data_IF_442022031872
#
_entry.id   IF_442022031872
#
_cell.length_a   1.000
_cell.length_b   1.000
_cell.length_c   1.000
_cell.angle_alpha   90.00
_cell.angle_beta   90.00
_cell.angle_gamma   90.00
#
_symmetry.space_group_name_H-M   'P 1'
#
loop_
_entity.id
_entity.type
_entity.pdbx_description
1 polymer ?
#
# COMPACT_ATOMS: atom_id res chain seq x y z
N UNK A 1 26.09 4.61 5.08
CA UNK A 1 24.47 4.83 5.26
C UNK A 1 23.80 5.60 4.87
N UNK A 2 22.84 5.65 4.10
CA UNK A 2 22.05 6.50 3.14
C UNK A 2 21.25 7.75 4.62
N UNK A 3 21.97 8.49 4.57
CA UNK A 3 21.19 9.64 5.17
C UNK A 3 20.03 10.09 5.04
N UNK A 4 18.95 10.15 3.75
CA UNK A 4 18.16 10.55 2.59
C UNK A 4 17.05 10.04 3.29
N UNK A 5 15.96 11.19 3.80
CA UNK A 5 14.78 10.55 4.40
C UNK A 5 13.53 10.35 3.11
N UNK A 6 12.52 9.32 3.20
CA UNK A 6 12.25 9.11 2.15
C UNK A 6 10.46 9.17 2.91
N UNK A 7 9.78 9.73 1.86
CA UNK A 7 8.38 10.21 2.84
C UNK A 7 7.58 9.32 1.64
N UNK A 8 6.70 8.29 2.14
CA UNK A 8 5.74 7.25 1.45
C UNK A 8 4.52 7.91 2.15
N UNK A 9 3.40 8.52 0.81
CA UNK A 9 2.19 8.80 0.80
C UNK A 9 1.40 7.36 0.76
N UNK A 10 0.55 6.71 1.93
CA UNK A 10 -0.25 5.25 2.00
C UNK A 10 0.81 4.28 2.29
N UNK A 11 0.04 3.79 3.24
CA UNK A 11 1.11 2.51 3.96
C UNK A 11 0.35 1.08 3.77
N UNK A 12 -0.50 0.90 2.17
CA UNK A 12 -1.06 -0.29 2.13
C UNK A 12 -0.65 -1.23 1.83
N UNK A 13 -0.88 -2.33 1.38
CA UNK A 13 -0.45 -3.82 0.99
C UNK A 13 0.94 -3.26 0.06
N UNK A 14 0.86 -2.64 -1.24
CA UNK A 14 1.17 -2.33 -2.48
C UNK A 14 2.59 -1.46 -1.79
N UNK A 15 2.38 -0.59 -0.53
CA UNK A 15 3.16 0.43 -0.28
C UNK A 15 4.39 -0.53 1.09
N UNK A 16 3.88 -1.46 1.72
CA UNK A 16 4.56 -1.95 2.55
C UNK A 16 5.71 -2.86 1.51
N UNK A 17 6.09 -3.10 0.76
CA UNK A 17 6.62 -4.05 -0.09
C UNK A 17 8.08 -2.50 -0.51
N UNK A 18 7.04 -1.16 -0.88
CA UNK A 18 8.25 -0.15 -1.37
C UNK A 18 8.77 0.18 0.41
N UNK A 19 8.31 0.15 1.55
CA UNK A 19 8.79 0.50 3.04
C UNK A 19 9.53 -0.29 3.01
N UNK A 20 9.47 -2.13 3.00
CA UNK A 20 9.94 -2.68 3.68
C UNK A 20 11.65 -2.63 2.83
N UNK A 21 11.52 -2.52 1.61
CA UNK A 21 12.88 -2.55 0.40
C UNK A 21 13.73 -1.16 1.02
N UNK A 22 13.19 0.42 0.88
CA UNK A 22 14.12 1.10 1.22
C UNK A 22 14.51 1.02 2.45
N UNK A 23 13.66 0.77 3.62
CA UNK A 23 13.74 0.45 5.25
C UNK A 23 15.54 -0.05 4.74
N UNK A 24 15.31 -1.36 4.64
CA UNK A 24 16.26 -2.51 4.61
C UNK A 24 17.86 -2.05 3.86
N UNK A 25 17.35 -1.02 2.55
CA UNK A 25 18.37 -0.41 2.31
C UNK A 25 19.11 0.70 2.60
N UNK A 26 18.72 0.91 3.56
CA UNK A 26 19.13 1.82 4.86
C UNK A 26 18.64 3.69 4.79
N UNK A 27 17.75 3.45 4.10
CA UNK A 27 16.47 4.96 3.85
C UNK A 27 16.04 5.26 5.46
N UNK A 28 16.29 6.38 6.36
CA UNK A 28 15.00 6.60 6.57
C UNK A 28 13.68 7.02 6.40
N UNK A 29 12.26 6.10 6.17
CA UNK A 29 11.46 5.88 5.72
C UNK A 29 10.38 6.54 6.97
N UNK A 30 9.84 7.59 6.59
CA UNK A 30 8.35 8.25 7.16
C UNK A 30 7.19 7.97 6.59
N UNK A 31 5.88 7.45 6.89
CA UNK A 31 5.17 6.77 6.31
C UNK A 31 3.91 7.78 6.65
N UNK A 32 3.35 8.50 5.76
CA UNK A 32 2.43 9.47 5.82
C UNK A 32 0.57 8.65 5.50
N UNK A 33 -0.45 8.62 6.60
CA UNK A 33 -1.43 8.31 6.64
C UNK A 33 -2.32 9.13 7.01
N UNK A 34 -4.10 8.49 6.13
CA UNK A 34 -5.16 8.86 6.84
C UNK A 34 -5.25 8.33 8.20
N UNK A 35 -6.55 8.97 9.09
CA UNK A 35 -6.96 8.27 10.51
C UNK A 35 -7.54 7.22 10.34
N UNK A 36 -8.25 6.43 9.13
CA UNK A 36 -8.75 5.44 9.26
C UNK A 36 -8.64 4.63 7.80
N UNK A 37 -7.25 4.14 7.53
CA UNK A 37 -6.68 3.13 6.93
C UNK A 37 -8.10 2.26 6.56
N UNK A 38 -7.61 2.07 5.38
CA UNK A 38 -9.04 0.53 4.43
C UNK A 38 -8.37 -0.32 3.89
N UNK A 39 -6.94 -0.42 4.36
CA UNK A 39 -6.22 -1.63 3.88
C UNK A 39 -6.99 -3.16 4.17
N UNK A 40 -7.23 -3.73 2.92
CA UNK A 40 -8.14 -5.46 2.82
C UNK A 40 -6.85 -6.58 2.93
N UNK A 41 -5.65 -6.26 2.52
CA UNK A 41 -4.75 -7.38 3.44
C UNK A 41 -4.02 -6.45 4.88
N UNK A 42 -4.97 -6.40 4.93
CA UNK A 42 -4.60 -5.74 6.97
C UNK A 42 -3.23 -6.18 7.32
N UNK A 43 -2.82 -7.89 7.48
CA UNK A 43 -2.08 -8.76 7.89
C UNK A 43 -0.33 -8.25 7.64
N UNK A 44 -0.77 -7.42 6.51
CA UNK A 44 1.07 -7.41 5.41
C UNK A 44 0.73 -5.47 5.10
N UNK A 45 0.26 -4.62 5.87
CA UNK A 45 -0.21 -3.44 5.80
C UNK A 45 0.36 -2.50 7.02
N UNK A 46 1.61 -2.47 6.52
CA UNK A 46 1.65 -0.69 7.83
C UNK A 46 1.13 0.26 8.33
N UNK A 47 -0.30 0.74 7.80
CA UNK A 47 -0.99 1.78 8.03
C UNK A 47 -1.57 0.89 9.27
N UNK A 48 -1.60 -0.50 9.37
CA UNK A 48 -2.60 -0.61 10.06
C UNK A 48 -1.86 -0.60 11.77
N UNK A 49 -0.29 0.34 11.64
CA UNK A 49 -0.29 0.72 13.18
C UNK A 49 -0.85 2.08 13.57
N UNK A 50 -1.75 2.76 12.77
CA UNK A 50 -2.58 3.71 13.03
C UNK A 50 -3.78 3.00 13.97
N UNK A 51 -3.86 1.98 13.79
CA UNK A 51 -5.21 1.03 14.64
C UNK A 51 -4.32 0.72 16.03
N UNK A 52 -3.42 -0.44 15.37
CA UNK A 52 -2.99 -0.92 16.95
C UNK A 52 -1.46 -0.52 17.63
N UNK A 53 -1.22 0.89 17.22
CA UNK A 53 0.29 1.57 17.80
C UNK A 53 1.17 1.47 16.74
N UNK A 54 1.47 0.30 16.79
CA UNK A 54 2.30 -0.59 16.06
C UNK A 54 2.30 -2.04 14.94
N UNK A 55 3.05 -2.38 14.55
CA UNK A 55 2.51 -3.43 13.00
C UNK A 55 3.96 -3.76 12.47
N UNK A 56 3.97 -5.09 12.91
CA UNK A 56 5.24 -5.61 12.12
C UNK A 56 4.92 -6.75 11.25
N UNK A 57 6.14 -6.06 10.25
CA UNK A 57 5.88 -7.59 8.79
C UNK A 57 7.13 -7.41 8.55
N UNK A 58 7.59 -8.89 8.16
CA UNK A 58 8.72 -9.83 7.75
C UNK A 58 10.03 -9.33 8.67
N UNK A 59 9.80 -8.90 10.14
CA UNK A 59 10.97 -8.34 10.89
C UNK A 59 11.38 -7.07 10.78
N UNK A 60 10.16 -6.27 10.27
CA UNK A 60 10.16 -4.43 10.41
C UNK A 60 8.88 -4.08 11.05
N UNK A 61 9.63 -3.53 11.97
CA UNK A 61 8.12 -2.65 12.85
C UNK A 61 8.38 -0.97 12.79
N UNK A 62 7.11 -1.05 12.56
CA UNK A 62 6.37 0.30 11.99
C UNK A 62 5.68 0.64 13.18
N UNK A 63 5.63 1.84 14.05
CA UNK A 63 5.16 2.60 14.93
C UNK A 63 4.31 3.77 14.71
N UNK A 64 2.80 3.96 15.23
CA UNK A 64 2.32 5.36 15.18
C UNK A 64 3.20 6.69 15.47
N UNK A 65 3.31 7.39 15.77
CA UNK A 65 4.09 8.96 16.02
C UNK A 65 3.50 9.97 15.92
N UNK A 66 3.21 10.78 17.05
CA UNK A 66 2.24 11.94 17.28
C UNK A 66 3.24 13.53 16.64
N UNK A 67 4.58 12.95 16.89
CA UNK A 67 5.10 14.49 16.87
C UNK A 67 6.80 14.18 15.87
N UNK A 68 7.62 15.07 15.50
CA UNK A 68 8.62 15.09 15.06
C UNK A 68 9.72 14.29 15.90
N UNK A 69 9.74 14.75 17.04
CA UNK A 69 10.57 14.04 17.65
C UNK A 69 10.25 12.71 17.90
N UNK A 70 9.15 12.09 17.97
CA UNK A 70 8.64 10.77 17.94
C UNK A 70 9.43 10.24 16.42
N UNK A 71 9.22 10.92 15.64
CA UNK A 71 9.60 10.72 14.06
C UNK A 71 11.38 10.08 14.11
N UNK A 72 11.95 10.99 14.77
CA UNK A 72 13.32 10.67 15.10
C UNK A 72 13.98 9.72 16.12
N UNK A 73 13.19 9.76 16.88
CA UNK A 73 12.98 8.42 17.86
C UNK A 73 12.39 6.89 17.31
N UNK A 74 11.73 7.18 16.73
CA UNK A 74 11.62 5.67 15.98
C UNK A 74 12.58 5.16 15.25
N UNK A 75 12.97 6.01 14.45
CA UNK A 75 14.35 6.08 13.45
C UNK A 75 15.94 6.09 14.03
N UNK A 76 15.93 6.34 15.44
CA UNK A 76 16.83 5.79 15.84
C UNK A 76 16.96 4.65 16.71
N UNK A 77 15.94 4.11 16.84
CA UNK A 77 15.20 2.74 17.17
C UNK A 77 15.26 1.67 15.99
N UNK A 78 15.50 2.25 14.63
CA UNK A 78 15.30 1.35 13.08
C UNK A 78 14.10 0.97 13.07
N UNK A 79 12.79 1.63 13.62
CA UNK A 79 11.42 1.72 13.31
C UNK A 79 11.20 2.31 12.12
N UNK A 80 10.04 2.13 11.70
CA UNK A 80 9.47 3.20 10.18
C UNK A 80 8.58 3.55 11.43
N UNK A 81 8.13 4.98 11.46
CA UNK A 81 7.22 6.10 11.85
C UNK A 81 6.21 6.37 11.09
N UNK A 82 4.73 5.90 11.47
CA UNK A 82 3.69 6.20 10.78
C UNK A 82 2.91 7.11 11.56
N UNK A 83 2.50 7.67 11.02
CA UNK A 83 1.96 9.37 11.29
C UNK A 83 0.66 10.00 10.33
N UNK A 84 -0.20 10.12 10.89
CA UNK A 84 -1.73 10.86 10.39
C UNK A 84 -1.27 12.45 10.19
N UNK A 85 -1.59 12.12 8.63
CA UNK A 85 -0.95 13.36 7.72
C UNK A 85 -1.49 13.34 6.42
N UNK A 86 -2.67 13.20 6.17
CA UNK A 86 -3.81 12.78 5.10
C UNK A 86 -3.39 14.25 4.31
N UNK A 87 -2.88 15.46 4.00
CA UNK A 87 -2.70 16.76 3.72
C UNK A 87 -1.33 16.84 3.01
N UNK A 88 -0.66 15.95 3.61
CA UNK A 88 1.10 15.93 3.46
C UNK A 88 1.92 16.99 4.06
N UNK A 89 1.52 17.58 5.23
CA UNK A 89 2.01 18.86 5.93
C UNK A 89 3.70 18.66 6.45
N UNK A 90 3.39 17.07 6.64
CA UNK A 90 5.22 16.65 7.11
C UNK A 90 5.61 16.77 5.34
N UNK A 91 5.38 16.82 4.48
CA UNK A 91 6.46 17.28 3.26
C UNK A 91 7.30 18.24 3.54
N UNK A 92 6.60 19.55 3.57
CA UNK A 92 7.04 20.96 4.18
C UNK A 92 8.19 21.13 4.76
N UNK A 93 7.23 20.23 6.36
CA UNK A 93 8.17 20.07 7.49
C UNK A 93 9.47 20.20 7.25
N UNK A 94 9.34 18.40 6.60
CA UNK A 94 11.11 17.82 6.67
C UNK A 94 11.49 18.00 5.58
N UNK A 95 11.23 18.25 4.54
CA UNK A 95 11.42 18.92 3.18
C UNK A 95 12.67 17.37 2.74
N UNK A 96 12.02 16.70 2.18
CA UNK A 96 12.42 15.04 2.16
C UNK A 96 12.98 15.41 0.59
N UNK A 97 14.30 15.08 0.67
CA UNK A 97 14.98 14.64 -1.15
C UNK A 97 13.57 13.54 -1.89
N UNK A 98 13.07 13.17 -1.01
CA UNK A 98 12.31 12.19 -1.75
C UNK A 98 10.52 11.76 -1.35
N UNK A 99 10.31 11.93 -2.31
CA UNK A 99 8.81 11.15 -2.43
C UNK A 99 7.78 10.20 -2.77
N UNK A 100 7.48 9.64 -2.22
CA UNK A 100 6.94 8.23 -3.24
C UNK A 100 5.16 8.55 -2.81
N UNK A 101 4.42 8.53 -3.77
CA UNK A 101 3.07 8.36 -3.53
C UNK A 101 2.45 7.05 -3.58
N UNK A 102 2.05 6.11 -2.71
CA UNK A 102 1.74 4.89 -2.78
C UNK A 102 0.29 4.76 -2.40
N UNK A 103 -0.60 5.77 -1.97
CA UNK A 103 -1.94 5.40 -1.96
C UNK A 103 -2.50 4.70 -3.07
N UNK A 104 -2.30 4.55 -4.00
CA UNK A 104 -3.39 4.01 -5.65
C UNK A 104 -4.53 4.36 -5.63
N UNK A 105 -4.86 6.00 -5.42
CA UNK A 105 -6.46 5.77 -5.48
C UNK A 105 -6.82 6.02 -6.83
N UNK A 106 -6.06 6.06 -8.07
CA UNK A 106 -6.04 5.69 -9.55
C UNK A 106 -6.45 7.01 -10.20
N UNK A 107 -6.38 7.99 -8.91
CA UNK A 107 -6.11 9.17 -9.44
C UNK A 107 -5.09 10.08 -8.35
N UNK A 108 -4.57 11.06 -8.88
CA UNK A 108 -3.41 12.19 -8.22
C UNK A 108 -4.79 12.83 -7.20
N UNK A 109 -4.07 12.65 -5.87
CA UNK A 109 -4.60 13.71 -5.23
C UNK A 109 -4.01 14.57 -3.93
N UNK A 110 -3.65 15.11 -5.28
CA UNK A 110 -2.43 16.49 -5.21
C UNK A 110 -1.24 16.13 -4.63
N UNK A 111 -0.90 14.73 -5.21
CA UNK A 111 1.36 15.06 -5.05
C UNK A 111 1.65 15.36 -6.20
N UNK A 112 2.70 16.23 -6.37
CA UNK A 112 3.03 16.71 -7.44
C UNK A 112 3.90 17.14 -7.21
N UNK A 113 4.97 17.21 -8.88
CA UNK A 113 6.44 17.08 -8.75
C UNK A 113 7.24 18.19 -7.76
N UNK A 114 7.17 19.55 -7.44
CA UNK A 114 7.79 20.36 -6.35
C UNK A 114 7.31 19.77 -4.74
N UNK A 115 7.21 18.77 -4.55
CA UNK A 115 6.90 18.01 -2.68
C UNK A 115 8.05 17.74 -2.93
N UNK A 116 9.23 17.09 -4.04
CA UNK A 116 10.91 16.69 -3.14
C UNK A 116 11.62 17.12 -4.84
N UNK A 117 12.84 17.11 -4.17
CA UNK A 117 13.79 16.70 -5.80
C UNK A 117 13.55 15.67 -6.49
N UNK A 118 13.04 14.40 -5.81
CA UNK A 118 13.03 13.12 -6.65
C UNK A 118 11.26 12.82 -6.19
N UNK A 119 10.13 12.97 -6.92
CA UNK A 119 9.09 12.11 -6.70
C UNK A 119 8.43 11.12 -7.57
N UNK A 120 8.09 10.25 -7.20
CA UNK A 120 7.98 8.62 -7.56
C UNK A 120 6.17 8.61 -6.99
N UNK A 121 5.32 7.82 -8.34
CA UNK A 121 3.83 7.41 -8.21
C UNK A 121 4.01 5.81 -8.30
N UNK A 122 3.40 4.99 -7.82
CA UNK A 122 2.51 3.71 -7.96
C UNK A 122 1.34 3.95 -9.07
N UNK A 123 1.76 3.02 -10.17
CA UNK A 123 0.63 2.85 -10.74
C UNK A 123 -0.28 4.12 -11.67
N UNK A 124 -1.28 3.64 -11.71
CA UNK A 124 -2.41 4.75 -12.50
C UNK A 124 -2.77 5.96 -11.95
N UNK A 125 -3.18 7.15 -12.59
CA UNK A 125 -3.35 8.54 -11.77
C UNK A 125 -2.62 9.53 -12.05
N UNK A 126 -1.53 9.14 -12.49
CA UNK A 126 0.11 9.54 -12.72
C UNK A 126 0.28 10.22 -13.90
N UNK A 127 0.79 11.22 -14.44
CA UNK A 127 1.79 11.41 -15.94
C UNK A 127 3.27 11.64 -15.37
N UNK A 128 3.71 11.02 -15.53
CA UNK A 128 5.10 11.28 -15.64
C UNK A 128 6.04 12.30 -16.61
N UNK A 129 6.46 13.23 -15.77
CA UNK A 129 7.51 14.44 -15.92
C UNK A 129 6.37 15.49 -16.05
N UNK A 130 5.30 15.33 -15.40
CA UNK A 130 4.38 16.62 -15.55
C UNK A 130 3.62 16.45 -13.90
N UNK A 131 3.48 15.27 -13.32
CA UNK A 131 2.86 15.29 -12.01
C UNK A 131 3.25 14.94 -11.04
N UNK A 132 4.71 13.77 -11.58
CA UNK A 132 5.80 13.60 -10.62
C UNK A 132 7.44 13.18 -11.88
N UNK A 133 8.40 12.65 -11.28
CA UNK A 133 9.61 12.61 -12.37
C UNK A 133 9.12 11.18 -13.01
N UNK A 134 8.99 10.00 -11.94
CA UNK A 134 8.78 8.94 -12.08
C UNK A 134 7.71 7.90 -11.50
N UNK A 135 6.72 7.00 -12.73
CA UNK A 135 5.59 6.48 -12.21
C UNK A 135 6.34 4.74 -12.83
N UNK A 136 5.89 4.63 -10.97
CA UNK A 136 6.54 3.19 -11.68
C UNK A 136 4.81 1.92 -11.58
N UNK A 137 5.21 1.12 -13.06
CA UNK A 137 3.88 0.45 -13.21
C UNK A 137 3.50 -0.96 -12.52
N UNK A 138 2.12 -0.42 -12.29
CA UNK A 138 1.53 -1.17 -10.81
C UNK A 138 0.78 -2.93 -11.56
N UNK A 139 0.08 -2.58 -13.01
CA UNK A 139 -0.35 -3.86 -13.78
C UNK A 139 0.20 -4.95 -13.85
N UNK A 140 -0.15 -6.22 -13.22
CA UNK A 140 0.62 -7.38 -13.46
C UNK A 140 0.67 -7.79 -15.40
N UNK A 141 2.19 -8.26 -15.74
CA UNK A 141 2.66 -8.33 -16.88
C UNK A 141 4.04 -8.30 -17.26
N UNK A 142 4.51 -8.02 -18.26
CA UNK A 142 5.88 -8.03 -18.54
C UNK A 142 6.50 -6.52 -17.98
N UNK A 143 5.09 -5.74 -17.60
CA UNK A 143 6.20 -4.60 -17.45
C UNK A 143 5.64 -4.08 -15.77
N UNK A 144 5.48 -4.78 -15.28
CA UNK A 144 5.39 -4.59 -13.51
C UNK A 144 6.59 -4.13 -13.25
N UNK A 145 6.46 -3.42 -12.61
CA UNK A 145 7.55 -2.45 -11.81
C UNK A 145 8.73 -1.42 -12.63
N UNK A 146 8.12 -1.80 -13.82
CA UNK A 146 9.19 -0.87 -15.09
C UNK A 146 8.59 0.64 -14.60
N UNK A 147 9.81 1.33 -14.55
CA UNK A 147 10.38 2.72 -15.22
C UNK A 147 9.33 3.26 -15.81
N UNK A 148 8.65 4.41 -15.57
CA UNK A 148 7.82 5.34 -16.45
C UNK A 148 8.24 6.65 -16.36
N UNK A 149 9.39 7.29 -17.14
CA UNK A 149 9.69 8.49 -17.36
C UNK A 149 9.19 9.59 -18.41
N UNK A 150 7.65 9.54 -18.96
CA UNK A 150 7.25 10.15 -19.47
C UNK A 150 5.92 9.27 -19.94
N UNK A 151 4.91 9.85 -19.79
CA UNK A 151 3.30 9.35 -19.81
C UNK A 151 3.06 8.97 -18.62
N UNK A 152 1.88 7.75 -19.04
CA UNK A 152 1.36 7.31 -17.84
C UNK A 152 1.11 5.71 -17.60
N UNK A 153 1.39 5.35 -16.41
CA UNK A 153 1.24 3.69 -16.10
C UNK A 153 -0.07 3.34 -16.81
N UNK A 154 -0.11 1.90 -17.08
CA UNK A 154 -1.67 1.38 -17.55
C UNK A 154 -2.60 1.73 -16.80
N UNK A 155 -3.78 2.04 -17.58
CA UNK A 155 -4.85 2.37 -16.96
C UNK A 155 -5.83 1.06 -15.95
N UNK A 156 -6.48 1.10 -14.66
CA UNK A 156 -6.82 0.39 -14.00
C UNK A 156 -7.76 -0.45 -14.99
N UNK A 157 -8.05 -1.55 -15.24
CA UNK A 157 -8.82 -2.67 -15.59
C UNK A 157 -10.11 -2.54 -14.82
N UNK A 158 -9.97 -2.58 -13.71
CA UNK A 158 -11.04 -2.87 -12.81
C UNK A 158 -11.08 -4.33 -12.31
N UNK A 159 -10.19 -5.13 -13.21
CA UNK A 159 -10.19 -7.06 -12.98
C UNK A 159 -9.16 -6.67 -12.29
N UNK A 160 -9.10 -8.06 -11.19
CA UNK A 160 -8.22 -8.66 -10.45
C UNK A 160 -6.96 -9.81 -11.01
N UNK A 161 -5.82 -9.98 -10.60
CA UNK A 161 -5.05 -10.30 -11.66
C UNK A 161 -5.80 -12.26 -11.24
N UNK A 162 -5.72 -12.73 -12.16
CA UNK A 162 -6.15 -14.06 -12.11
C UNK A 162 -4.90 -15.04 -10.86
N UNK A 163 -5.92 -16.34 -10.12
CA UNK A 163 -5.15 -16.99 -9.42
C UNK A 163 -5.82 -18.48 -9.78
N UNK A 164 -4.86 -19.65 -9.84
CA UNK A 164 -5.42 -20.67 -10.80
C UNK A 164 -6.73 -20.38 -11.74
N UNK A 165 -6.85 -19.31 -12.50
CA UNK A 165 -7.79 -19.05 -13.22
C UNK A 165 -9.12 -18.73 -12.58
N UNK A 166 -9.08 -17.95 -11.70
CA UNK A 166 -10.23 -17.23 -10.99
C UNK A 166 -9.47 -15.68 -10.91
N UNK A 167 -10.50 -14.67 -11.31
CA UNK A 167 -10.20 -13.31 -11.38
C UNK A 167 -11.48 -12.86 -10.40
N UNK A 168 -12.18 -12.31 -11.16
CA UNK A 168 -13.21 -10.93 -10.35
C UNK A 168 -14.01 -12.22 -9.11
N UNK A 169 -14.16 -12.99 -9.55
CA UNK A 169 -15.20 -13.92 -8.40
C UNK A 169 -14.27 -13.69 -7.38
N UNK A 170 -13.04 -13.46 -6.75
CA UNK A 170 -12.28 -13.71 -5.98
C UNK A 170 -12.45 -12.56 -4.96
N UNK A 171 -12.63 -11.11 -5.31
CA UNK A 171 -12.78 -10.05 -4.70
C UNK A 171 -14.38 -9.41 -4.46
N UNK A 172 -14.57 -9.81 -3.25
CA UNK A 172 -15.80 -8.99 -2.67
C UNK A 172 -15.85 -7.73 -2.76
N UNK A 173 -17.45 -7.46 -3.02
CA UNK A 173 -17.87 -5.80 -2.86
C UNK A 173 -19.07 -5.54 -2.39
N UNK A 174 -19.27 -4.66 -1.51
CA UNK A 174 -20.63 -4.39 -0.67
C UNK A 174 -21.54 -4.39 -1.38
N UNK A 175 -22.87 -4.58 -1.36
CA UNK A 175 -23.81 -5.12 -1.55
C UNK A 175 -24.96 -3.64 -1.30
N UNK A 176 -24.49 -2.78 -0.24
CA UNK A 176 -25.26 -1.85 0.66
C UNK A 176 -23.88 -0.68 0.51
N UNK A 177 -24.80 0.28 1.16
CA UNK A 177 -23.88 1.04 2.66
C UNK A 177 -23.65 0.74 3.53
N UNK A 178 -23.03 1.03 4.85
CA UNK A 178 -23.04 0.19 5.57
C UNK A 178 -21.87 0.12 7.18
N UNK A 179 -22.04 -0.44 8.20
CA UNK A 179 -20.64 -0.48 8.75
C UNK A 179 -20.03 -2.10 8.74
N UNK A 180 -18.77 -1.99 8.72
CA UNK A 180 -18.51 -3.72 8.74
C UNK A 180 -18.49 -4.38 9.52
N UNK A 181 -18.76 -5.69 9.91
CA UNK A 181 -18.57 -6.63 10.85
C UNK A 181 -18.15 -7.70 10.43
N UNK A 182 -17.01 -7.98 10.81
CA UNK A 182 -16.22 -9.66 10.80
C UNK A 182 -17.04 -10.29 10.96
N UNK A 183 -17.03 -11.54 10.63
CA UNK A 183 -17.42 -12.96 11.55
C UNK A 183 -16.06 -14.04 11.45
N UNK A 184 -14.95 -13.69 10.11
CA UNK A 184 -13.65 -14.24 10.68
C UNK A 184 -13.07 -14.10 9.78
N UNK A 185 -11.59 -14.19 9.78
CA UNK A 185 -10.45 -13.08 9.84
C UNK A 185 -9.39 -13.94 8.57
N UNK A 186 -8.73 -13.12 8.47
CA UNK A 186 -7.22 -13.20 7.67
C UNK A 186 -6.58 -14.18 8.10
N UNK A 187 -6.64 -15.41 6.72
CA UNK A 187 -5.76 -16.97 7.13
C UNK A 187 -6.85 -17.63 7.28
N UNK A 188 -8.28 -17.74 7.48
CA UNK A 188 -9.74 -18.86 7.63
C UNK A 188 -9.74 -19.07 6.35
N UNK A 189 -9.73 -20.58 6.44
CA UNK A 189 -10.27 -21.20 5.03
C UNK A 189 -11.70 -21.02 5.30
N UNK A 190 -12.87 -20.95 4.17
CA UNK A 190 -13.77 -20.38 3.75
C UNK A 190 -14.29 -21.34 2.83
N UNK A 191 -15.71 -21.66 2.46
CA UNK A 191 -16.30 -22.24 1.88
C UNK A 191 -17.11 -21.39 1.20
N UNK A 192 -17.25 -21.79 -0.43
CA UNK A 192 -18.36 -20.75 -1.01
C UNK A 192 -19.98 -20.72 -0.30
N UNK A 193 -20.56 -19.77 -0.18
CA UNK A 193 -21.88 -19.03 0.04
C UNK A 193 -21.46 -19.21 1.67
N UNK A 194 -20.55 -19.31 2.24
CA UNK A 194 -19.99 -19.17 3.95
C UNK A 194 -20.56 -17.91 4.13
N UNK A 195 -20.81 -17.08 5.01
CA UNK A 195 -20.92 -16.22 5.64
C UNK A 195 -19.96 -15.63 6.09
N UNK A 196 -19.16 -14.87 6.28
CA UNK A 196 -17.41 -14.35 6.11
C UNK A 196 -18.10 -12.86 6.86
N UNK A 197 -18.82 -11.30 6.97
CA UNK A 197 -18.92 -10.83 7.79
C UNK A 197 -20.22 -10.39 7.63
N UNK A 198 -20.30 -9.06 8.27
CA UNK A 198 -22.36 -8.11 8.04
C UNK A 198 -21.49 -6.48 7.32
N UNK A 199 -22.47 -6.48 6.80
CA UNK A 199 -22.40 -4.88 6.64
C UNK A 199 -23.89 -4.42 6.62
N UNK A 200 -23.59 -3.48 7.57
CA UNK A 200 -25.22 -3.81 8.72
C UNK A 200 -25.49 -5.45 9.22
N UNK A 201 -26.94 -5.26 8.62
CA UNK A 201 -27.56 -6.46 8.92
C UNK A 201 -27.45 -7.44 7.48
N UNK A 202 -26.52 -6.86 6.41
CA UNK A 202 -26.54 -7.73 5.02
C UNK A 202 -25.22 -8.65 5.15
N UNK A 203 -25.90 -9.99 4.89
CA UNK A 203 -24.61 -11.58 5.25
C UNK A 203 -23.91 -11.19 3.79
N UNK A 204 -22.46 -10.91 4.17
CA UNK A 204 -21.26 -11.18 3.09
C UNK A 204 -21.03 -12.37 3.02
N UNK A 205 -21.00 -13.22 1.81
CA UNK A 205 -21.15 -14.67 1.28
C UNK A 205 -19.28 -14.45 1.17
N UNK A 206 -18.93 -15.41 1.24
CA UNK A 206 -17.66 -15.92 0.18
C UNK A 206 -17.99 -16.54 -0.73
N UNK A 207 -17.79 -16.08 -2.45
CA UNK A 207 -17.69 -16.08 -3.86
C UNK A 207 -17.39 -17.34 -4.32
N UNK A 208 -16.07 -17.69 -3.56
CA UNK A 208 -15.39 -19.22 -4.02
C UNK A 208 -14.80 -19.46 -2.80
N UNK A 209 -14.83 -21.15 -2.34
CA UNK A 209 -14.11 -21.60 -1.73
C UNK A 209 -12.45 -21.31 -1.84
N UNK A 210 -11.75 -21.02 -0.30
CA UNK A 210 -10.55 -20.84 -0.54
C UNK A 210 -10.05 -20.20 1.35
N UNK A 211 -9.00 -19.36 0.82
CA UNK A 211 -8.28 -18.63 1.88
C UNK A 211 -8.83 -17.08 2.10
N UNK A 212 -9.81 -16.35 2.94
CA UNK A 212 -9.75 -14.94 3.39
C UNK A 212 -8.52 -14.76 3.08
N UNK A 213 -8.29 -14.15 2.21
CA UNK A 213 -6.25 -13.57 1.87
C UNK A 213 -6.48 -12.10 2.52
N UNK A 214 -7.99 -11.57 2.16
CA UNK A 214 -8.35 -10.08 2.68
C UNK A 214 -9.34 -10.12 3.42
N UNK A 215 -9.13 -9.17 4.43
CA UNK A 215 -10.69 -8.38 4.94
C UNK A 215 -10.59 -7.39 5.72
N UNK A 216 -11.17 -5.98 5.25
CA UNK A 216 -11.52 -5.15 5.34
C UNK A 216 -11.61 -5.20 7.50
N UNK A 217 -11.34 -3.94 7.65
CA UNK A 217 -11.44 -3.76 9.48
C UNK A 217 -12.85 -3.44 9.91
N UNK A 218 -13.29 -4.38 10.92
CA UNK A 218 -14.95 -4.16 11.30
C UNK A 218 -14.95 -2.67 11.84
N UNK A 219 -15.77 -1.99 11.74
CA UNK A 219 -16.14 -1.03 12.12
C UNK A 219 -15.64 -0.08 11.28
N UNK A 220 -15.51 -0.03 9.69
CA UNK A 220 -15.30 0.45 8.67
C UNK A 220 -16.44 1.04 7.86
N UNK A 221 -16.62 1.97 7.81
CA UNK A 221 -18.27 2.51 6.79
C UNK A 221 -17.52 2.23 5.38
N UNK A 222 -18.87 1.81 4.82
CA UNK A 222 -18.49 1.42 3.28
C UNK A 222 -19.68 2.07 2.16
N UNK A 223 -19.59 1.96 1.23
CA UNK A 223 -20.28 2.48 0.66
C UNK A 223 -20.64 1.37 -0.48
N UNK A 224 -21.87 1.01 -1.22
CA UNK A 224 -21.86 0.50 -2.60
C UNK A 224 -20.83 0.02 -3.56
N UNK A 225 -20.23 -1.04 -4.08
CA UNK A 225 -19.81 -1.16 -4.53
C UNK A 225 -18.19 -1.26 -3.62
N UNK A 226 -18.27 -0.55 -2.61
CA UNK A 226 -16.69 -0.87 -1.50
C UNK A 226 -16.29 -2.29 -1.91
N UNK A 227 -14.74 -1.99 -1.67
CA UNK A 227 -14.17 -3.27 -1.93
C UNK A 227 -13.78 -4.09 -0.13
N UNK A 228 -14.34 -5.20 0.40
CA UNK A 228 -14.72 -5.58 1.53
C UNK A 228 -13.71 -6.80 1.45
N UNK A 229 -13.75 -8.05 0.86
CA UNK A 229 -12.47 -9.04 1.00
C UNK A 229 -11.82 -9.51 -0.45
N UNK A 230 -10.97 -10.05 0.22
CA UNK A 230 -9.90 -11.09 -1.23
C UNK A 230 -10.51 -12.50 -0.93
N UNK A 231 -10.34 -13.67 -1.43
CA UNK A 231 -10.18 -14.63 -0.99
C UNK A 231 -9.12 -15.63 -2.18
N UNK A 232 -8.17 -16.09 -1.98
CA UNK A 232 -7.46 -16.76 -2.71
C UNK A 232 -7.59 -18.41 -2.83
N UNK A 233 -7.63 -18.85 -3.90
CA UNK A 233 -8.57 -20.11 -3.86
C UNK A 233 -7.30 -21.32 -3.75
N UNK A 234 -5.92 -21.27 -3.36
CA UNK A 234 -4.64 -22.08 -3.05
C UNK A 234 -4.77 -22.19 -1.87
N UNK A 235 -5.54 -22.62 -1.18
CA UNK A 235 -5.80 -23.01 -0.09
C UNK A 235 -4.49 -23.50 0.86
N UNK A 236 -3.50 -24.76 -0.11
CA UNK A 236 -2.07 -25.01 0.55
C UNK A 236 -1.25 -23.56 0.68
N UNK A 237 -1.60 -22.43 0.41
CA UNK A 237 -0.47 -21.26 -0.04
C UNK A 237 -0.75 -20.20 1.41
N UNK A 238 -1.14 -21.00 2.78
CA UNK A 238 -1.63 -19.84 3.90
C UNK A 238 -0.70 -18.49 4.15
N UNK A 239 0.61 -18.58 3.82
CA UNK A 239 1.32 -18.14 4.32
C UNK A 239 1.34 -16.78 3.63
N UNK A 240 0.64 -17.01 2.12
CA UNK A 240 0.90 -15.75 1.57
C UNK A 240 -0.21 -14.71 1.71
N UNK A 241 -0.86 -14.95 3.21
CA UNK A 241 -2.04 -13.99 3.81
C UNK A 241 -0.74 -13.57 4.82
N UNK A 242 0.18 -13.67 5.41
CA UNK A 242 0.87 -13.01 6.34
C UNK A 242 2.65 -12.09 5.44
N UNK A 243 2.54 -12.41 4.46
CA UNK A 243 3.64 -12.21 3.71
C UNK A 243 3.61 -11.14 2.63
N UNK A 244 4.54 -10.19 2.48
CA UNK A 244 4.84 -8.84 1.31
C UNK A 244 4.48 -9.91 -0.19
N UNK A 245 4.12 -9.79 -1.40
CA UNK A 245 3.29 -10.30 -2.14
C UNK A 245 4.20 -9.59 -3.46
N UNK A 246 4.46 -10.88 -4.24
CA UNK A 246 5.42 -10.90 -5.26
C UNK A 246 5.46 -9.54 -6.16
N UNK A 247 4.15 -9.56 -6.30
CA UNK A 247 3.60 -7.60 -6.99
C UNK A 247 4.31 -6.90 -5.96
N UNK A 248 4.23 -6.73 -4.54
CA UNK A 248 4.85 -5.36 -3.97
C UNK A 248 6.04 -5.64 -3.82
N UNK A 249 6.71 -6.52 -4.21
CA UNK A 249 8.14 -6.93 -4.00
C UNK A 249 8.44 -6.14 -5.56
N UNK A 250 8.43 -6.59 -6.71
CA UNK A 250 8.63 -6.09 -8.23
C UNK A 250 8.29 -4.53 -8.04
N UNK A 251 7.20 -3.97 -7.58
CA UNK A 251 7.22 -2.48 -7.49
C UNK A 251 8.25 -2.10 -6.57
N UNK A 252 8.41 -2.59 -5.75
CA UNK A 252 9.63 -1.71 -4.54
C UNK A 252 10.68 -2.18 -5.04
N UNK A 253 10.94 -2.75 -6.48
CA UNK A 253 12.41 -3.01 -6.67
C UNK A 253 12.38 -2.08 -8.50
N UNK A 254 11.22 -1.19 -8.47
CA UNK A 254 11.34 -0.20 -9.72
C UNK A 254 11.42 1.15 -8.52
N UNK A 255 11.00 0.97 -7.46
CA UNK A 255 10.86 2.66 -6.61
C UNK A 255 12.43 2.64 -6.21
N UNK A 256 13.32 0.89 -5.61
CA UNK A 256 14.22 1.52 -5.09
C UNK A 256 15.29 1.85 -6.43
N UNK A 257 15.35 1.27 -7.74
CA UNK A 257 15.84 1.65 -8.84
C UNK A 257 15.81 3.28 -9.16
N UNK A 258 14.17 3.73 -9.00
CA UNK A 258 14.07 4.67 -9.67
C UNK A 258 15.07 6.29 -8.21
N UNK A 259 14.77 5.37 -7.29
CA UNK A 259 15.53 6.40 -6.25
C UNK A 259 17.00 6.69 -6.57
N UNK A 260 17.68 5.40 -6.58
CA UNK A 260 19.08 5.44 -6.97
C UNK A 260 19.57 5.66 -8.22
N UNK A 261 18.67 5.56 -9.42
CA UNK A 261 19.18 6.16 -10.13
C UNK A 261 19.13 7.50 -10.82
N UNK A 262 17.81 8.28 -10.61
CA UNK A 262 17.60 9.49 -9.98
C UNK A 262 18.63 10.63 -9.54
N UNK A 263 18.96 9.62 -7.96
CA UNK A 263 20.25 10.41 -7.52
C UNK A 263 21.81 10.29 -7.70
N UNK A 264 21.72 9.69 -9.03
CA UNK A 264 23.12 9.43 -9.36
C UNK A 264 23.20 10.52 -10.69
N UNK A 265 22.05 10.40 -10.99
CA UNK A 265 21.83 11.99 -12.02
C UNK A 265 22.02 13.37 -11.66
N UNK A 266 21.63 13.11 -10.77
CA UNK A 266 21.91 14.58 -10.23
C UNK A 266 23.07 15.22 -9.84
N UNK A 267 23.93 13.96 -9.66
CA UNK A 267 25.31 14.19 -8.65
C UNK A 267 26.27 14.21 -10.00
N UNK A 268 25.74 13.99 -11.23
CA UNK A 268 26.47 14.01 -12.44
C UNK A 268 26.15 15.47 -13.13
N UNK A 269 24.95 16.44 -12.66
CA UNK A 269 24.43 17.73 -13.36
C UNK A 269 25.17 18.98 -12.33
N UNK A 270 25.08 19.03 -10.94
CA UNK A 270 25.86 19.66 -10.63
C UNK A 270 27.03 19.43 -10.15
#
# INVERSE_FOLDING_TARGET
MFNDIVIIRGGGDLASGTIQKLHRSGFRVLVLEVPKPTSIRRSVSFSEAIYEKQMEIEGITAVHVCSLSEIEKAWSNKKVPVIIDEEGEYIKKIAPRIVVDAIIAKKNLGTTRDMAEITIALGPGFTAAKDVDVVIETSRGHNLGRLIFSGQAMKNTGTPGSIMGISKERVIYSPCAGVMKNILNIGDVVKKDEVIAYVGEEPIKATITGLLRGILRSGSSVTKGFKLADIDPRVSEKENCFTISDKARSIAGGVLEAVLYLSDIEKKEG
#
